data_IF_935918341062
#
_entry.id   IF_935918341062
#
_cell.length_a   1.000
_cell.length_b   1.000
_cell.length_c   1.000
_cell.angle_alpha   90.00
_cell.angle_beta   90.00
_cell.angle_gamma   90.00
#
_symmetry.space_group_name_H-M   'P 1'
#
loop_
_entity.id
_entity.type
_entity.pdbx_description
1 polymer ?
#
# COMPACT_ATOMS: atom_id res chain seq x y z
N UNK A 1 41.42 -10.48 3.93
CA UNK A 1 40.73 -11.37 3.84
C UNK A 1 39.27 -11.69 4.10
N UNK A 2 38.97 -11.24 3.00
CA UNK A 2 36.95 -10.97 2.87
C UNK A 2 36.56 -12.15 3.17
N UNK A 3 36.06 -12.32 4.07
CA UNK A 3 34.76 -13.75 4.13
C UNK A 3 33.91 -13.36 3.49
N UNK A 4 33.62 -13.83 2.05
CA UNK A 4 32.66 -13.98 1.06
C UNK A 4 31.97 -15.46 1.62
N UNK A 5 30.91 -14.79 2.21
CA UNK A 5 29.67 -15.80 2.76
C UNK A 5 29.07 -16.33 1.48
N UNK A 6 29.27 -17.98 1.22
CA UNK A 6 28.45 -18.54 0.17
C UNK A 6 27.05 -18.55 0.52
N UNK A 7 26.40 -17.54 -0.92
CA UNK A 7 24.88 -17.55 -0.50
C UNK A 7 24.55 -18.85 -1.17
N UNK A 8 23.95 -20.09 -0.22
CA UNK A 8 23.27 -21.29 -0.32
C UNK A 8 22.11 -21.02 -0.95
N UNK A 9 22.46 -20.92 -2.80
CA UNK A 9 20.98 -21.12 -2.93
C UNK A 9 19.94 -22.01 -2.77
N UNK A 10 18.88 -21.74 -1.92
CA UNK A 10 17.77 -23.05 -1.96
C UNK A 10 17.50 -23.23 -3.11
N UNK A 11 17.95 -24.43 -3.89
CA UNK A 11 17.64 -25.04 -5.16
C UNK A 11 16.57 -26.49 -4.59
N UNK A 12 15.19 -26.13 -4.81
CA UNK A 12 14.23 -27.06 -3.71
C UNK A 12 13.00 -26.79 -3.45
N UNK A 13 12.83 -25.48 -2.68
CA UNK A 13 11.75 -24.99 -1.88
C UNK A 13 10.89 -24.43 -2.98
N UNK A 14 9.28 -25.14 -3.27
CA UNK A 14 8.61 -24.37 -3.73
C UNK A 14 7.45 -23.26 -2.74
N UNK A 15 7.55 -22.77 -3.41
CA UNK A 15 6.54 -20.94 -2.58
C UNK A 15 4.98 -21.04 -3.95
N UNK A 16 4.52 -21.53 -2.89
CA UNK A 16 2.79 -20.43 -3.60
C UNK A 16 2.42 -19.69 -3.46
N UNK A 17 2.64 -18.19 -4.19
CA UNK A 17 1.90 -17.16 -3.80
C UNK A 17 0.10 -16.80 -4.26
N UNK A 18 -0.48 -16.60 -3.25
CA UNK A 18 -2.07 -16.48 -3.53
C UNK A 18 -1.86 -14.97 -3.32
N UNK A 19 -3.14 -14.38 -4.67
CA UNK A 19 -3.18 -12.78 -4.63
C UNK A 19 -4.31 -12.74 -4.64
N UNK A 20 -5.32 -11.83 -4.66
CA UNK A 20 -6.36 -11.50 -5.60
C UNK A 20 -5.08 -10.53 -7.07
N UNK A 21 -4.52 -9.90 -6.88
CA UNK A 21 -4.01 -8.80 -7.63
C UNK A 21 -3.21 -9.30 -8.02
N UNK A 22 -2.51 -9.64 -9.56
CA UNK A 22 -1.24 -9.87 -9.93
C UNK A 22 -1.54 -9.12 -11.67
N UNK A 23 -0.24 -8.74 -12.49
CA UNK A 23 0.05 -7.82 -14.15
C UNK A 23 -1.42 -9.28 -15.05
N UNK A 24 -1.89 -8.61 -15.47
CA UNK A 24 -2.19 -7.38 -16.22
C UNK A 24 -3.11 -6.65 -14.92
N UNK A 25 -3.83 -7.23 -14.20
CA UNK A 25 -4.96 -6.55 -12.83
C UNK A 25 -4.37 -6.25 -11.96
N UNK A 26 -3.58 -5.07 -12.03
CA UNK A 26 -3.16 -4.75 -10.66
C UNK A 26 -3.72 -3.01 -10.23
N UNK A 27 -4.10 -3.08 -9.58
CA UNK A 27 -5.01 -1.80 -8.86
C UNK A 27 -4.55 -1.09 -7.66
N UNK A 28 -3.89 -1.83 -6.82
CA UNK A 28 -3.95 -1.44 -5.28
C UNK A 28 -2.10 -1.76 -4.89
N UNK A 29 -1.55 -1.15 -3.97
CA UNK A 29 -0.37 -1.40 -3.49
C UNK A 29 -0.18 -3.14 -3.32
N UNK A 30 -1.18 -3.90 -2.97
CA UNK A 30 -0.37 -5.49 -2.58
C UNK A 30 -0.58 -5.75 -4.01
N UNK A 31 -0.80 -5.80 -4.80
CA UNK A 31 -0.82 -6.31 -6.47
C UNK A 31 0.60 -5.63 -6.75
N UNK A 32 1.01 -4.38 -6.12
CA UNK A 32 2.71 -4.38 -6.92
C UNK A 32 3.74 -5.02 -6.01
N UNK A 33 2.89 -5.11 -4.80
CA UNK A 33 3.80 -6.24 -3.67
C UNK A 33 4.24 -7.20 -4.22
N UNK A 34 3.36 -8.50 -4.29
CA UNK A 34 3.21 -9.30 -5.02
C UNK A 34 4.08 -9.82 -6.20
N UNK A 35 3.98 -9.00 -7.01
CA UNK A 35 4.39 -8.61 -8.48
C UNK A 35 6.21 -8.62 -8.08
N UNK A 36 6.49 -7.33 -7.65
CA UNK A 36 7.76 -7.55 -7.39
C UNK A 36 8.77 -8.80 -6.53
N UNK A 37 7.39 -8.91 -5.08
CA UNK A 37 8.32 -10.14 -4.43
C UNK A 37 8.60 -11.11 -5.30
N UNK A 38 7.85 -11.79 -6.30
CA UNK A 38 7.06 -13.22 -6.83
C UNK A 38 9.13 -12.67 -7.99
N UNK A 39 8.77 -11.29 -8.10
CA UNK A 39 10.15 -11.42 -9.52
C UNK A 39 11.20 -11.31 -8.05
N UNK A 40 11.53 -10.68 -7.33
CA UNK A 40 12.91 -10.69 -6.57
C UNK A 40 13.07 -12.38 -6.21
N UNK A 41 12.12 -13.08 -5.67
CA UNK A 41 12.11 -14.82 -5.16
C UNK A 41 12.28 -15.96 -6.02
N UNK A 42 11.74 -15.72 -7.13
CA UNK A 42 12.25 -16.75 -8.10
C UNK A 42 13.96 -17.42 -8.39
N UNK A 43 14.39 -16.51 -8.24
CA UNK A 43 16.11 -16.58 -8.71
C UNK A 43 16.45 -17.55 -7.38
N UNK A 44 15.46 -17.44 -6.04
CA UNK A 44 16.09 -18.15 -5.04
C UNK A 44 15.08 -19.19 -4.46
N UNK A 45 13.93 -19.46 -5.47
CA UNK A 45 12.99 -20.87 -4.70
C UNK A 45 12.35 -20.78 -6.29
N UNK A 46 11.33 -22.25 -6.43
CA UNK A 46 10.18 -22.11 -7.10
C UNK A 46 9.04 -21.66 -6.92
N UNK A 47 8.87 -20.83 -7.49
CA UNK A 47 7.79 -19.58 -7.15
C UNK A 47 6.82 -19.80 -8.18
N UNK A 48 5.56 -19.63 -7.66
CA UNK A 48 4.33 -20.01 -8.48
C UNK A 48 3.05 -19.01 -7.75
N UNK A 49 2.83 -18.28 -8.78
CA UNK A 49 2.01 -17.16 -8.58
C UNK A 49 0.02 -17.80 -9.08
N UNK A 50 -0.28 -17.94 -7.90
CA UNK A 50 -2.03 -18.55 -8.14
C UNK A 50 -3.06 -16.81 -7.64
N UNK A 51 -3.79 -16.59 -8.69
CA UNK A 51 -3.92 -15.14 -8.83
C UNK A 51 -5.33 -15.06 -9.56
N UNK A 52 -6.45 -14.38 -9.05
CA UNK A 52 -7.39 -13.92 -9.50
C UNK A 52 -7.53 -13.87 -10.95
N UNK A 53 -9.05 -14.15 -11.74
CA UNK A 53 -8.88 -13.93 -12.86
C UNK A 53 -8.53 -14.97 -13.99
N UNK A 54 -8.68 -14.03 -15.11
CA UNK A 54 -8.11 -15.03 -16.26
C UNK A 54 -7.17 -15.85 -16.41
N UNK A 55 -6.71 -17.43 -16.85
CA UNK A 55 -5.54 -17.71 -17.10
C UNK A 55 -4.32 -17.05 -17.78
N UNK A 56 -3.61 -17.28 -17.35
CA UNK A 56 -2.41 -16.53 -18.01
C UNK A 56 -1.71 -17.22 -18.49
N UNK A 57 -0.41 -16.82 -19.92
CA UNK A 57 0.21 -17.23 -20.33
C UNK A 57 1.63 -17.50 -19.76
N UNK A 58 2.00 -16.88 -18.44
CA UNK A 58 2.77 -16.31 -18.01
C UNK A 58 3.52 -17.77 -17.43
N UNK A 59 4.60 -18.14 -17.52
CA UNK A 59 5.27 -19.49 -16.68
C UNK A 59 5.53 -19.38 -15.27
N UNK A 60 4.67 -20.46 -14.55
CA UNK A 60 4.41 -20.06 -13.06
C UNK A 60 3.36 -19.26 -12.69
N UNK A 61 2.36 -19.02 -13.34
CA UNK A 61 1.56 -18.05 -13.34
C UNK A 61 0.13 -18.65 -13.17
N UNK A 62 -0.84 -18.93 -12.61
CA UNK A 62 -1.77 -19.48 -12.81
C UNK A 62 -3.34 -18.61 -12.22
N UNK A 63 -4.02 -18.57 -13.28
CA UNK A 63 -5.26 -17.83 -13.22
C UNK A 63 -6.75 -18.60 -13.00
N UNK A 64 -7.30 -17.91 -11.59
CA UNK A 64 -8.64 -18.28 -11.51
C UNK A 64 -9.89 -17.40 -11.33
N UNK A 65 -10.59 -17.85 -12.42
CA UNK A 65 -11.67 -16.77 -12.68
C UNK A 65 -12.80 -17.08 -11.64
N UNK A 66 -13.61 -15.85 -11.36
CA UNK A 66 -14.89 -16.24 -10.70
C UNK A 66 -15.69 -17.31 -11.29
N UNK A 67 -16.15 -18.01 -10.21
CA UNK A 67 -17.03 -19.72 -10.43
C UNK A 67 -18.80 -18.75 -10.81
N UNK A 68 -19.12 -19.74 -12.50
CA UNK A 68 -20.10 -19.03 -12.82
C UNK A 68 -21.07 -19.23 -12.20
N UNK A 69 -22.02 -20.34 -11.39
CA UNK A 69 -22.57 -20.40 -10.36
C UNK A 69 -22.94 -19.91 -9.38
N UNK A 70 -21.62 -18.68 -9.25
CA UNK A 70 -22.06 -18.21 -7.81
C UNK A 70 -21.80 -16.30 -8.67
N UNK A 71 -22.03 -16.11 -9.51
CA UNK A 71 -21.78 -14.69 -10.76
C UNK A 71 -23.31 -14.34 -9.88
N UNK A 72 -24.53 -14.29 -9.46
CA UNK A 72 -25.25 -13.67 -8.72
C UNK A 72 -25.07 -13.49 -7.19
N UNK A 73 -23.78 -14.32 -6.24
CA UNK A 73 -23.96 -14.55 -4.74
C UNK A 73 -23.21 -13.31 -4.93
N UNK A 74 -23.01 -12.85 -3.28
CA UNK A 74 -22.34 -11.82 -2.73
C UNK A 74 -20.86 -11.92 -2.95
N UNK A 75 -20.23 -11.08 -3.00
CA UNK A 75 -18.64 -10.78 -3.26
C UNK A 75 -17.69 -11.54 -2.90
N UNK A 76 -17.91 -11.57 -1.50
CA UNK A 76 -17.49 -12.64 -0.60
C UNK A 76 -17.15 -14.21 -0.96
N UNK A 77 -18.62 -14.54 -1.45
CA UNK A 77 -18.69 -15.66 -1.62
C UNK A 77 -18.69 -16.19 -2.80
N UNK A 78 -18.33 -15.27 -4.10
CA UNK A 78 -17.69 -15.78 -5.12
C UNK A 78 -15.81 -15.45 -4.99
N UNK A 79 -15.53 -14.56 -3.70
CA UNK A 79 -14.03 -14.89 -3.39
C UNK A 79 -13.89 -16.37 -3.11
N UNK A 80 -14.89 -16.50 -2.47
CA UNK A 80 -14.07 -17.87 -1.73
C UNK A 80 -14.25 -19.47 -2.30
N UNK A 81 -15.10 -19.02 -3.64
CA UNK A 81 -15.44 -20.00 -4.39
C UNK A 81 -14.06 -19.93 -5.49
N UNK A 82 -13.25 -19.04 -5.48
CA UNK A 82 -11.82 -18.97 -5.83
C UNK A 82 -11.29 -19.29 -5.39
N UNK A 83 -11.03 -19.13 -3.93
CA UNK A 83 -10.36 -19.51 -2.91
C UNK A 83 -9.61 -20.82 -2.61
N UNK A 84 -11.59 -21.85 -3.15
CA UNK A 84 -11.22 -23.35 -2.64
C UNK A 84 -10.32 -23.60 -4.01
N UNK A 85 -10.93 -23.51 -4.98
CA UNK A 85 -10.12 -23.57 -6.19
C UNK A 85 -8.54 -23.71 -5.71
N UNK A 86 -8.09 -22.54 -5.41
CA UNK A 86 -6.69 -22.05 -5.55
C UNK A 86 -6.32 -23.06 -4.52
N UNK A 87 -6.82 -23.18 -3.24
CA UNK A 87 -6.25 -24.17 -1.93
C UNK A 87 -6.18 -25.91 -2.79
N UNK A 88 -7.19 -25.98 -3.41
CA UNK A 88 -6.68 -27.59 -3.95
C UNK A 88 -5.55 -27.75 -4.32
N UNK A 89 -5.44 -26.84 -5.52
CA UNK A 89 -4.14 -26.49 -6.63
C UNK A 89 -2.79 -26.15 -5.42
N UNK A 90 -2.66 -25.93 -4.31
CA UNK A 90 -1.41 -25.76 -4.00
C UNK A 90 -0.38 -27.15 -3.24
N UNK A 91 -1.25 -28.57 -3.73
CA UNK A 91 -0.44 -29.50 -3.73
C UNK A 91 0.56 -29.78 -3.78
N UNK A 92 1.87 -30.07 -2.83
CA UNK A 92 3.05 -30.01 -3.05
C UNK A 92 4.00 -29.11 -2.85
N UNK A 93 3.33 -27.65 -2.47
CA UNK A 93 3.84 -26.56 -1.92
C UNK A 93 4.82 -27.05 -0.89
N UNK A 94 6.24 -26.29 -0.42
CA UNK A 94 6.37 -26.37 0.97
C UNK A 94 6.51 -24.77 1.52
N UNK A 95 5.65 -23.79 1.03
CA UNK A 95 5.00 -22.90 1.52
C UNK A 95 4.36 -22.02 0.50
N UNK A 96 2.40 -21.89 1.26
CA UNK A 96 2.21 -21.72 0.99
C UNK A 96 1.78 -20.03 1.97
N UNK A 97 2.15 -18.42 0.57
CA UNK A 97 1.86 -17.28 1.23
C UNK A 97 0.78 -16.22 0.45
N UNK A 98 -0.06 -16.17 1.28
CA UNK A 98 -1.06 -15.51 1.12
C UNK A 98 -1.12 -13.85 1.35
N UNK A 99 -1.78 -13.54 0.28
CA UNK A 99 -2.05 -11.91 0.25
C UNK A 99 -2.98 -11.60 0.18
N UNK A 100 -3.66 -10.37 1.60
CA UNK A 100 -4.86 -9.77 1.75
C UNK A 100 -6.37 -10.72 2.32
N UNK A 101 -6.89 -10.32 2.67
CA UNK A 101 -8.32 -11.29 3.19
C UNK A 101 -8.44 -12.49 1.74
N UNK A 102 -8.29 -11.39 0.66
CA UNK A 102 -9.29 -12.31 -0.45
C UNK A 102 -8.28 -13.50 -1.18
N UNK A 103 -7.04 -13.82 -0.33
CA UNK A 103 -6.50 -15.07 -0.61
C UNK A 103 -6.10 -15.99 0.47
N UNK A 104 -6.58 -14.82 1.86
CA UNK A 104 -6.30 -15.76 2.91
C UNK A 104 -6.95 -17.23 3.24
N UNK A 105 -8.19 -16.83 2.92
CA UNK A 105 -8.98 -18.09 3.00
C UNK A 105 -8.12 -19.56 2.22
N UNK A 106 -8.19 -19.09 0.68
CA UNK A 106 -7.41 -20.22 -0.04
C UNK A 106 -5.85 -20.49 1.10
N UNK A 107 -5.21 -19.63 1.33
CA UNK A 107 -3.84 -20.00 2.15
C UNK A 107 -4.07 -21.07 3.47
N UNK A 108 -5.20 -20.63 4.34
CA UNK A 108 -5.64 -21.41 5.47
C UNK A 108 -6.12 -22.74 4.92
N UNK A 109 -6.68 -22.53 3.97
CA UNK A 109 -7.50 -24.18 3.80
C UNK A 109 -6.43 -24.93 2.91
N UNK A 110 -5.53 -23.81 1.95
CA UNK A 110 -4.16 -25.12 1.66
C UNK A 110 -3.36 -25.85 2.49
N UNK A 111 -3.19 -24.88 3.66
CA UNK A 111 -2.51 -25.20 4.94
C UNK A 111 -2.74 -26.20 5.49
N UNK A 112 -4.55 -26.33 6.04
CA UNK A 112 -5.27 -27.63 6.26
C UNK A 112 -5.15 -28.95 5.27
N UNK A 113 -5.67 -28.67 4.37
CA UNK A 113 -5.38 -29.81 3.54
C UNK A 113 -3.90 -30.29 2.70
N UNK A 114 -2.89 -29.66 2.19
CA UNK A 114 -1.66 -30.02 2.20
C UNK A 114 -0.53 -30.40 3.35
N UNK A 115 -1.07 -29.82 4.79
CA UNK A 115 0.21 -29.76 5.55
C UNK A 115 1.40 -28.58 5.35
N UNK A 116 1.09 -27.77 4.19
CA UNK A 116 2.13 -26.55 3.63
C UNK A 116 1.74 -25.77 5.23
N UNK A 117 2.93 -25.23 5.28
CA UNK A 117 3.04 -24.06 6.42
C UNK A 117 2.83 -22.49 5.40
N UNK A 118 1.49 -22.09 6.21
CA UNK A 118 0.38 -21.37 5.87
C UNK A 118 1.40 -19.74 6.29
N UNK A 119 1.93 -19.03 5.55
CA UNK A 119 2.47 -17.52 5.75
C UNK A 119 1.40 -16.45 5.37
N UNK A 120 0.84 -15.52 5.92
CA UNK A 120 0.66 -14.06 5.38
C UNK A 120 1.41 -12.82 5.32
N UNK A 121 0.84 -12.18 4.54
CA UNK A 121 1.42 -10.44 4.12
C UNK A 121 0.10 -9.85 4.72
N UNK A 122 0.20 -8.99 5.88
CA UNK A 122 -0.72 -8.24 6.38
C UNK A 122 -0.50 -6.78 5.55
N UNK A 123 -1.25 -6.42 4.43
CA UNK A 123 -1.75 -5.36 3.57
C UNK A 123 -2.38 -4.16 4.05
N UNK A 124 -3.75 -4.64 4.74
CA UNK A 124 -4.86 -3.97 5.44
C UNK A 124 -5.67 -5.42 6.62
N UNK A 125 -5.94 -4.49 7.58
CA UNK A 125 -6.93 -5.45 8.41
C UNK A 125 -8.35 -5.10 8.31
N UNK A 126 -9.37 -5.88 8.36
CA UNK A 126 -10.74 -5.50 8.24
C UNK A 126 -11.61 -4.60 9.60
N UNK A 127 -10.97 -5.56 10.49
CA UNK A 127 -11.30 -4.98 11.81
C UNK A 127 -11.02 -2.97 11.86
N UNK A 128 -9.80 -2.49 11.08
CA UNK A 128 -9.14 -1.18 10.82
C UNK A 128 -10.40 -1.06 9.75
N UNK A 129 -10.95 -1.48 8.54
CA UNK A 129 -11.84 -0.86 7.69
C UNK A 129 -12.75 -1.04 7.81
N UNK A 130 -13.75 -0.71 8.66
CA UNK A 130 -15.26 -0.93 8.75
C UNK A 130 -16.16 -0.56 7.62
N UNK A 131 -15.64 0.79 6.68
CA UNK A 131 -16.65 1.23 5.54
C UNK A 131 -16.63 0.20 4.68
N UNK A 132 -15.48 -0.82 4.61
CA UNK A 132 -16.04 -1.76 3.74
C UNK A 132 -17.31 -2.97 4.02
N UNK A 133 -18.11 -2.34 4.78
CA UNK A 133 -19.51 -2.63 5.23
C UNK A 133 -20.27 -2.39 3.98
N UNK A 134 -20.30 -0.73 3.83
CA UNK A 134 -20.78 -0.08 2.57
C UNK A 134 -20.73 -0.85 1.39
N UNK A 135 -19.44 -1.56 1.25
CA UNK A 135 -19.28 -2.12 -0.35
C UNK A 135 -19.57 -3.63 -0.19
N UNK A 136 -19.32 -4.40 0.95
CA UNK A 136 -19.54 -5.86 0.65
C UNK A 136 -20.96 -6.14 1.59
N UNK A 137 -21.98 -5.36 2.14
CA UNK A 137 -22.46 -5.40 2.77
C UNK A 137 -22.83 -6.60 3.93
N UNK A 138 -23.26 -7.61 3.79
CA UNK A 138 -23.28 -9.31 4.58
C UNK A 138 -22.09 -9.77 4.71
N UNK A 139 -21.85 -9.65 3.00
CA UNK A 139 -19.90 -9.90 3.03
C UNK A 139 -19.26 -9.96 3.89
N UNK A 140 -19.32 -8.66 4.47
CA UNK A 140 -18.25 -8.06 5.84
C UNK A 140 -18.05 -9.03 6.76
N UNK A 141 -18.96 -9.65 6.99
CA UNK A 141 -19.24 -10.65 7.98
C UNK A 141 -18.10 -11.82 7.82
N UNK A 142 -18.18 -12.07 5.98
CA UNK A 142 -17.51 -13.45 6.08
C UNK A 142 -15.99 -13.00 5.91
N UNK A 143 -15.96 -11.72 5.03
CA UNK A 143 -14.22 -11.08 5.00
C UNK A 143 -13.62 -11.40 6.27
N UNK A 144 -14.19 -10.68 7.50
CA UNK A 144 -13.50 -10.51 8.82
C UNK A 144 -13.70 -11.88 9.42
N UNK A 145 -14.82 -12.82 8.86
CA UNK A 145 -13.98 -14.39 9.66
C UNK A 145 -13.05 -15.00 9.13
N UNK A 146 -13.34 -14.61 7.64
CA UNK A 146 -11.37 -15.93 7.22
C UNK A 146 -10.60 -15.02 7.63
N UNK A 147 -10.67 -13.60 7.25
CA UNK A 147 -9.61 -12.72 7.89
C UNK A 147 -8.80 -13.67 9.27
N UNK A 148 -9.47 -13.56 10.04
CA UNK A 148 -9.40 -13.91 11.53
C UNK A 148 -9.38 -15.35 11.67
N UNK A 149 -9.54 -16.32 10.72
CA UNK A 149 -9.34 -17.57 11.02
C UNK A 149 -8.32 -17.91 10.26
N UNK A 150 -7.56 -17.34 8.93
CA UNK A 150 -6.35 -17.64 8.47
C UNK A 150 -5.17 -16.99 9.16
N UNK A 151 -5.69 -15.93 10.50
CA UNK A 151 -4.64 -14.73 10.72
C UNK A 151 -4.07 -15.94 12.31
N UNK A 152 -4.96 -16.44 12.73
CA UNK A 152 -5.07 -17.02 14.64
C UNK A 152 -4.61 -18.75 13.79
N UNK A 153 -4.67 -19.19 12.59
CA UNK A 153 -4.27 -20.51 11.94
C UNK A 153 -2.50 -20.68 11.29
N UNK A 154 -2.19 -19.22 10.91
CA UNK A 154 -0.90 -19.30 10.02
C UNK A 154 0.03 -19.72 10.78
N UNK A 155 1.34 -19.63 10.36
CA UNK A 155 2.41 -20.24 10.99
C UNK A 155 3.10 -19.32 11.43
N UNK A 156 3.56 -18.29 10.20
CA UNK A 156 3.68 -17.36 10.65
C UNK A 156 2.73 -15.83 10.20
N UNK A 157 2.84 -14.67 10.53
CA UNK A 157 2.52 -13.55 9.78
C UNK A 157 3.49 -12.08 9.59
N UNK A 158 3.22 -12.00 8.27
CA UNK A 158 4.44 -10.96 7.80
C UNK A 158 3.58 -9.58 8.04
N UNK A 159 4.24 -8.55 8.99
CA UNK A 159 3.53 -7.47 9.50
C UNK A 159 4.24 -6.44 8.30
N UNK A 160 3.59 -5.73 7.79
CA UNK A 160 4.54 -4.37 6.81
C UNK A 160 5.11 -3.37 7.67
N UNK A 161 4.86 -3.44 8.70
CA UNK A 161 5.14 -2.63 10.09
C UNK A 161 4.87 -2.57 11.09
N UNK A 162 6.17 -2.07 12.20
CA UNK A 162 5.91 -2.07 13.70
C UNK A 162 4.23 -1.45 13.95
N UNK A 163 3.81 -0.44 13.52
CA UNK A 163 2.65 -0.50 13.16
C UNK A 163 1.35 -1.57 12.80
N UNK A 164 1.73 -1.82 11.99
CA UNK A 164 0.55 -2.71 11.16
C UNK A 164 0.46 -4.04 12.32
N UNK A 165 2.52 -4.34 13.18
CA UNK A 165 2.25 -5.92 14.21
C UNK A 165 1.48 -5.06 14.91
N UNK A 166 1.58 -3.81 15.82
CA UNK A 166 0.73 -3.79 16.91
C UNK A 166 -0.60 -3.83 16.41
N UNK A 167 -1.23 -2.77 15.29
CA UNK A 167 -2.83 -3.47 14.97
C UNK A 167 -3.13 -5.10 14.83
N UNK A 168 -2.40 -5.74 14.51
CA UNK A 168 -2.83 -7.49 14.20
C UNK A 168 -2.59 -7.42 15.55
N UNK A 169 -1.73 -7.32 16.79
CA UNK A 169 -1.94 -8.05 17.91
C UNK A 169 -3.05 -7.72 19.05
N UNK A 170 -3.48 -6.30 18.58
CA UNK A 170 -5.19 -5.65 18.97
C UNK A 170 -6.06 -6.43 18.37
N UNK A 171 -6.09 -6.44 17.11
CA UNK A 171 -7.34 -7.06 16.31
C UNK A 171 -7.87 -8.21 16.58
N UNK A 172 -6.37 -8.94 17.06
CA UNK A 172 -6.53 -10.54 16.90
C UNK A 172 -5.94 -10.91 18.01
N UNK A 173 -5.85 -10.73 19.75
CA UNK A 173 -5.30 -11.00 20.53
C UNK A 173 -5.44 -12.60 21.09
N UNK A 174 -5.30 -13.55 20.10
CA UNK A 174 -5.46 -14.86 20.04
C UNK A 174 -4.16 -15.22 19.43
N UNK A 175 -3.59 -14.61 18.67
CA UNK A 175 -2.44 -14.55 17.47
C UNK A 175 -1.57 -14.70 18.27
N UNK A 176 -0.54 -15.46 18.37
CA UNK A 176 0.62 -15.31 19.12
C UNK A 176 1.68 -14.67 18.38
N UNK A 177 2.26 -13.55 19.45
CA UNK A 177 2.70 -12.35 19.30
C UNK A 177 4.55 -12.87 17.91
N UNK A 178 4.84 -13.93 18.70
CA UNK A 178 6.16 -14.20 17.96
C UNK A 178 6.03 -15.13 17.00
N UNK A 179 4.97 -14.97 16.37
CA UNK A 179 4.69 -15.37 14.89
C UNK A 179 4.44 -14.10 13.89
N UNK A 180 4.33 -13.14 14.60
CA UNK A 180 3.97 -11.76 13.84
C UNK A 180 5.59 -11.18 13.28
N UNK A 181 5.88 -11.30 12.29
CA UNK A 181 7.32 -10.94 11.95
C UNK A 181 7.13 -9.78 11.55
N UNK A 182 8.01 -8.17 11.49
CA UNK A 182 8.26 -7.28 10.52
C UNK A 182 8.70 -7.74 9.77
N UNK A 183 8.08 -7.75 8.13
CA UNK A 183 8.69 -6.97 6.80
C UNK A 183 8.28 -6.35 6.08
N UNK A 184 9.13 -5.29 6.14
CA UNK A 184 8.69 -3.86 4.95
C UNK A 184 8.37 -4.34 3.69
N UNK A 185 7.39 -3.50 2.82
CA UNK A 185 7.15 -3.77 1.68
C UNK A 185 8.71 -2.74 0.94
N UNK A 186 8.55 -3.15 -0.27
CA UNK A 186 10.01 -2.48 -0.69
C UNK A 186 9.63 -1.87 -2.26
N UNK A 187 10.82 -0.96 -2.59
CA UNK A 187 10.57 0.24 -3.46
C UNK A 187 11.29 -0.48 -4.88
N UNK A 188 10.88 -0.37 -6.18
CA UNK A 188 11.12 -0.57 -7.28
C UNK A 188 12.58 0.53 -7.42
N UNK A 189 13.67 1.15 -7.65
CA UNK A 189 14.26 2.25 -7.31
C UNK A 189 14.88 2.35 -8.68
N UNK A 190 14.56 1.31 -9.98
CA UNK A 190 15.10 1.35 -11.04
C UNK A 190 14.13 2.04 -11.93
N UNK A 191 12.54 1.85 -11.86
CA UNK A 191 11.41 2.09 -12.13
C UNK A 191 11.01 3.13 -11.64
N UNK A 192 11.33 3.62 -10.24
CA UNK A 192 10.62 4.97 -9.15
C UNK A 192 12.24 5.59 -9.67
N UNK A 193 12.36 6.90 -10.33
CA UNK A 193 13.30 7.71 -10.23
C UNK A 193 13.02 9.20 -10.81
N UNK A 194 13.81 10.21 -10.06
CA UNK A 194 13.56 12.14 -10.59
C UNK A 194 14.14 11.71 -11.81
N UNK A 195 12.40 12.28 -12.78
CA UNK A 195 12.44 12.65 -13.86
C UNK A 195 13.20 14.24 -13.76
N UNK A 196 14.18 14.50 -14.49
CA UNK A 196 15.42 15.81 -14.69
C UNK A 196 14.47 16.63 -15.69
N UNK A 197 13.45 16.56 -16.11
CA UNK A 197 12.28 17.50 -17.40
C UNK A 197 11.26 17.81 -16.45
N UNK A 198 11.38 19.02 -15.75
CA UNK A 198 10.57 19.70 -15.36
C UNK A 198 9.14 20.29 -15.91
N UNK A 199 9.45 19.91 -17.17
CA UNK A 199 8.41 21.00 -18.38
C UNK A 199 7.45 19.96 -18.61
N UNK A 200 7.64 18.78 -18.13
CA UNK A 200 6.89 17.60 -18.42
C UNK A 200 5.65 17.25 -18.33
N UNK A 201 5.35 18.19 -16.72
CA UNK A 201 4.11 18.36 -16.73
C UNK A 201 3.19 19.35 -16.73
N UNK A 202 3.38 20.26 -17.56
CA UNK A 202 2.95 21.22 -18.40
C UNK A 202 2.48 20.66 -18.83
N UNK A 203 2.18 19.99 -19.66
CA UNK A 203 0.77 18.72 -20.69
C UNK A 203 -0.54 18.50 -19.80
N UNK A 204 0.26 18.19 -18.65
CA UNK A 204 -1.04 17.95 -17.39
C UNK A 204 -1.66 19.14 -17.11
N UNK A 205 -0.85 20.55 -16.96
CA UNK A 205 -1.83 21.54 -16.73
C UNK A 205 -1.03 22.20 -15.16
N UNK A 206 0.05 21.42 -15.02
CA UNK A 206 0.75 21.91 -13.61
C UNK A 206 1.47 22.89 -13.91
N UNK A 207 1.82 24.10 -13.04
CA UNK A 207 3.20 24.77 -13.42
C UNK A 207 4.11 24.27 -12.17
N UNK A 208 5.35 23.59 -13.34
CA UNK A 208 6.72 23.38 -12.29
C UNK A 208 7.34 24.80 -11.69
N UNK A 209 7.31 26.02 -12.04
CA UNK A 209 7.43 26.77 -11.20
C UNK A 209 7.40 27.63 -10.12
N UNK A 210 6.19 27.38 -9.82
CA UNK A 210 4.97 27.45 -8.90
C UNK A 210 5.35 26.26 -7.43
N UNK A 211 5.19 26.38 -6.44
CA UNK A 211 5.29 25.56 -5.17
C UNK A 211 4.13 24.51 -5.41
N UNK A 212 4.57 23.68 -5.24
CA UNK A 212 2.92 22.55 -5.30
C UNK A 212 2.66 21.65 -4.10
N UNK A 213 1.94 21.32 -3.87
CA UNK A 213 1.62 20.15 -2.84
C UNK A 213 1.09 18.85 -4.05
N UNK A 214 1.07 17.89 -3.95
CA UNK A 214 0.95 16.96 -4.79
C UNK A 214 -0.31 15.64 -3.86
N UNK A 215 -0.32 14.99 -4.48
CA UNK A 215 -2.06 14.33 -3.36
C UNK A 215 -1.74 12.89 -4.53
N UNK A 216 -1.41 11.39 -4.28
CA UNK A 216 -1.74 10.16 -4.89
C UNK A 216 -2.50 8.82 -4.63
N UNK A 217 -3.23 8.31 -4.87
CA UNK A 217 -4.08 7.98 -4.10
C UNK A 217 -5.68 7.48 -4.40
N UNK A 218 -6.23 6.75 -4.17
CA UNK A 218 -8.05 6.44 -4.85
C UNK A 218 -8.30 7.51 -3.96
N UNK A 219 -9.81 7.65 -4.43
CA UNK A 219 -11.14 8.45 -3.32
C UNK A 219 -10.86 7.88 -2.31
N UNK A 220 -10.87 7.56 -1.28
CA UNK A 220 -10.96 6.50 -0.25
C UNK A 220 -11.34 7.19 0.97
N UNK A 221 -12.12 7.07 2.05
CA UNK A 221 -12.08 7.43 3.41
C UNK A 221 -10.45 7.15 4.06
N UNK A 222 -9.69 6.09 3.78
CA UNK A 222 -8.69 6.04 4.36
C UNK A 222 -7.28 7.04 4.17
N UNK A 223 -7.60 7.63 2.90
CA UNK A 223 -6.78 8.26 2.22
C UNK A 223 -6.85 9.50 2.93
N UNK A 224 -7.50 9.97 3.19
CA UNK A 224 -7.83 11.56 4.35
C UNK A 224 -8.14 12.60 3.48
N UNK A 225 -8.26 12.36 1.70
CA UNK A 225 -8.49 13.39 0.87
C UNK A 225 -9.30 14.45 1.55
N UNK A 226 -10.32 14.60 1.92
CA UNK A 226 -11.27 15.42 1.95
C UNK A 226 -10.75 16.59 3.17
N UNK A 227 -9.85 15.98 4.69
CA UNK A 227 -8.93 16.77 5.09
C UNK A 227 -8.02 17.68 4.66
N UNK A 228 -7.40 17.37 3.60
CA UNK A 228 -6.45 17.79 2.61
C UNK A 228 -7.03 19.04 1.60
N UNK A 229 -8.34 18.35 1.28
CA UNK A 229 -9.32 19.63 0.79
C UNK A 229 -9.14 20.83 1.33
N UNK A 230 -10.30 20.39 2.95
CA UNK A 230 -10.25 21.67 3.66
C UNK A 230 -8.53 22.12 3.85
N UNK A 231 -7.67 21.30 4.23
CA UNK A 231 -6.03 22.01 4.53
C UNK A 231 -6.07 23.23 3.12
N UNK A 232 -6.42 22.84 2.06
CA UNK A 232 -5.80 23.50 1.10
C UNK A 232 -6.37 24.80 0.74
N UNK A 233 -7.82 24.87 1.65
CA UNK A 233 -8.36 26.41 1.67
C UNK A 233 -7.57 27.27 2.47
N UNK A 234 -6.50 27.02 2.89
CA UNK A 234 -5.59 27.72 4.45
C UNK A 234 -4.14 27.67 3.69
N UNK A 235 -4.12 26.78 2.67
CA UNK A 235 -2.62 27.21 1.79
C UNK A 235 -2.55 28.90 1.33
N UNK A 236 -0.93 29.43 1.21
CA UNK A 236 -0.89 30.32 0.30
C UNK A 236 -1.77 30.15 -0.85
N UNK A 237 -1.83 31.59 -1.56
CA UNK A 237 -2.29 31.59 -2.81
C UNK A 237 -1.43 30.53 -4.19
N UNK A 238 0.07 31.45 -3.83
CA UNK A 238 0.73 30.68 -4.82
C UNK A 238 1.21 29.38 -4.94
N UNK A 239 0.77 28.29 -3.90
CA UNK A 239 1.06 27.03 -3.80
C UNK A 239 0.03 26.43 -4.46
N UNK A 240 0.19 25.70 -5.63
CA UNK A 240 -0.91 24.82 -6.38
C UNK A 240 -0.99 23.45 -5.82
N UNK A 241 -2.11 23.19 -5.51
CA UNK A 241 -2.76 21.59 -5.23
C UNK A 241 -2.64 21.03 -6.39
N UNK A 242 -2.08 19.99 -6.63
CA UNK A 242 -2.03 18.96 -7.45
C UNK A 242 -2.38 17.50 -7.41
N UNK A 243 -3.74 17.05 -7.80
CA UNK A 243 -4.62 15.35 -7.18
C UNK A 243 -4.34 14.73 -8.47
N UNK A 244 -3.69 13.49 -8.31
CA UNK A 244 -3.39 12.54 -8.80
C UNK A 244 -4.52 11.51 -8.42
N UNK A 245 -6.02 11.49 -8.31
CA UNK A 245 -7.13 10.55 -7.75
C UNK A 245 -8.09 10.32 -7.84
N UNK A 246 -8.52 9.02 -8.31
CA UNK A 246 -9.53 8.42 -9.13
C UNK A 246 -9.46 7.19 -8.37
N UNK A 247 -10.45 6.62 -8.66
CA UNK A 247 -11.25 5.37 -8.37
C UNK A 247 -11.64 5.42 -7.15
N UNK A 248 -12.83 5.66 -7.07
CA UNK A 248 -13.72 5.92 -5.53
C UNK A 248 -14.11 4.98 -5.13
N UNK A 249 -14.20 4.74 -3.66
CA UNK A 249 -14.42 3.18 -3.03
C UNK A 249 -15.85 3.62 -2.92
N UNK A 250 -17.01 4.58 -2.77
CA UNK A 250 -18.39 4.69 -3.18
C UNK A 250 -18.85 6.38 -3.52
N UNK A 251 -19.77 6.46 -4.22
CA UNK A 251 -20.50 7.36 -5.03
C UNK A 251 -20.61 8.20 -3.96
N UNK A 252 -20.70 8.29 -2.65
CA UNK A 252 -20.72 9.76 -1.55
C UNK A 252 -19.35 10.32 -1.54
N UNK A 253 -18.30 9.04 -1.17
CA UNK A 253 -16.79 9.71 -1.32
C UNK A 253 -16.51 10.42 -2.60
N UNK A 254 -16.80 10.20 -3.92
CA UNK A 254 -16.37 10.77 -5.18
C UNK A 254 -17.66 11.81 -4.88
N UNK A 255 -18.91 11.83 -4.82
CA UNK A 255 -19.44 13.39 -4.35
C UNK A 255 -19.06 14.46 -3.26
N UNK A 256 -18.90 14.09 -2.49
CA UNK A 256 -17.82 15.34 -1.37
C UNK A 256 -16.89 15.59 -1.80
N UNK A 257 -15.93 14.94 -2.17
CA UNK A 257 -14.60 14.97 -2.76
C UNK A 257 -15.15 16.11 -4.11
N UNK A 258 -15.98 15.89 -4.89
CA UNK A 258 -16.15 16.74 -6.10
C UNK A 258 -16.65 18.06 -5.65
N UNK A 259 -17.32 18.12 -4.75
CA UNK A 259 -17.70 19.44 -3.97
C UNK A 259 -16.85 19.72 -3.78
N UNK A 260 -15.81 19.54 -2.87
CA UNK A 260 -14.64 20.38 -2.26
C UNK A 260 -13.95 20.96 -3.28
N UNK A 261 -13.52 19.54 -4.20
CA UNK A 261 -12.63 20.25 -5.07
C UNK A 261 -13.18 21.48 -5.99
N UNK A 262 -14.61 21.51 -6.65
CA UNK A 262 -15.13 22.70 -7.40
C UNK A 262 -15.29 24.10 -6.22
N UNK A 263 -15.67 23.76 -5.16
CA UNK A 263 -15.23 25.07 -3.92
C UNK A 263 -14.06 25.47 -3.93
N UNK A 264 -12.71 24.64 -4.26
CA UNK A 264 -11.75 25.23 -4.18
C UNK A 264 -11.28 26.07 -5.34
N UNK A 265 -11.46 25.31 -6.38
CA UNK A 265 -11.56 26.32 -8.05
C UNK A 265 -12.20 27.02 -8.12
N UNK A 266 -13.08 27.44 -7.28
CA UNK A 266 -13.68 28.79 -7.19
C UNK A 266 -13.29 30.07 -6.71
N UNK A 267 -12.63 29.61 -5.73
CA UNK A 267 -11.64 30.45 -4.93
C UNK A 267 -10.36 30.76 -4.58
N UNK A 268 -9.49 29.59 -5.50
CA UNK A 268 -8.41 29.84 -5.66
C UNK A 268 -7.83 29.41 -7.07
N UNK A 269 -6.72 29.60 -7.86
CA UNK A 269 -6.09 29.24 -9.01
C UNK A 269 -4.98 27.98 -8.47
N UNK A 270 -4.81 27.42 -9.32
CA UNK A 270 -3.54 26.11 -9.56
C UNK A 270 -4.20 24.91 -8.48
N UNK A 271 -5.55 24.77 -8.68
CA UNK A 271 -6.03 23.16 -8.46
C UNK A 271 -6.51 22.31 -9.56
N UNK A 272 -5.64 21.82 -10.15
CA UNK A 272 -5.21 20.38 -10.63
C UNK A 272 -5.70 19.69 -10.18
N UNK A 273 -6.60 18.59 -11.05
CA UNK A 273 -7.30 17.27 -10.49
C UNK A 273 -7.06 16.19 -11.86
N UNK A 274 -6.38 15.31 -11.79
CA UNK A 274 -6.15 14.25 -12.69
C UNK A 274 -7.06 12.67 -12.45
N UNK A 275 -8.14 12.98 -13.03
CA UNK A 275 -8.96 11.79 -12.28
C UNK A 275 -8.80 10.65 -13.17
N UNK A 276 -7.42 10.45 -13.31
CA UNK A 276 -7.37 9.08 -14.54
C UNK A 276 -6.15 8.49 -13.29
N UNK A 277 -6.02 6.97 -13.39
CA UNK A 277 -5.02 6.49 -13.19
C UNK A 277 -3.85 6.71 -14.31
N UNK A 278 -2.76 7.29 -13.70
CA UNK A 278 -1.49 8.28 -14.53
C UNK A 278 -0.72 6.52 -14.55
N UNK A 279 0.00 6.54 -15.91
CA UNK A 279 0.76 5.60 -15.53
C UNK A 279 2.44 6.39 -14.92
N UNK A 280 3.28 5.18 -14.87
CA UNK A 280 4.13 5.28 -14.02
C UNK A 280 5.25 6.53 -14.41
N UNK A 281 5.70 6.20 -15.88
CA UNK A 281 6.15 7.38 -16.08
C UNK A 281 5.63 9.04 -15.73
N UNK A 282 4.38 8.97 -16.39
CA UNK A 282 3.68 10.96 -16.08
C UNK A 282 3.71 10.49 -14.46
N UNK A 283 3.78 9.83 -13.50
CA UNK A 283 3.46 9.79 -11.81
C UNK A 283 4.98 9.94 -11.50
N UNK A 284 6.30 9.56 -11.96
CA UNK A 284 7.60 9.62 -11.60
C UNK A 284 7.98 11.57 -12.09
N UNK A 285 7.45 11.94 -13.04
CA UNK A 285 7.12 13.37 -13.79
C UNK A 285 6.64 14.30 -12.52
N UNK A 286 5.52 13.95 -11.84
CA UNK A 286 4.33 14.44 -11.35
C UNK A 286 4.69 14.74 -10.19
N UNK A 287 5.87 13.77 -9.79
CA UNK A 287 6.34 13.44 -7.87
C UNK A 287 7.61 13.96 -8.34
N UNK A 288 8.59 14.04 -9.32
CA UNK A 288 9.95 14.71 -9.44
C UNK A 288 9.84 16.46 -9.22
N UNK A 289 8.55 16.94 -10.42
CA UNK A 289 8.00 18.40 -10.11
C UNK A 289 7.52 19.06 -8.90
N UNK A 290 7.47 17.74 -8.51
CA UNK A 290 6.45 18.56 -6.52
C UNK A 290 7.55 19.09 -5.29
N UNK A 291 7.06 20.23 -5.19
CA UNK A 291 7.75 20.91 -3.67
C UNK A 291 7.66 19.95 -3.32
N UNK A 292 6.07 18.86 -2.80
CA UNK A 292 6.17 17.95 -1.15
C UNK A 292 4.65 17.24 -2.05
N UNK A 293 5.20 16.09 -1.87
CA UNK A 293 4.38 14.99 -1.78
C UNK A 293 3.56 14.81 -0.52
N UNK A 294 1.78 14.93 -0.63
CA UNK A 294 1.40 14.59 0.78
C UNK A 294 0.40 13.28 1.26
N UNK A 295 0.79 12.61 2.49
CA UNK A 295 -0.15 11.39 2.64
C UNK A 295 -0.97 11.60 3.59
N UNK A 296 -2.15 12.20 3.60
CA UNK A 296 -3.12 12.76 4.27
C UNK A 296 -3.83 11.42 5.25
N UNK A 297 -3.46 9.87 5.03
CA UNK A 297 -4.26 9.08 5.43
C UNK A 297 -4.25 9.02 6.58
N UNK A 298 -5.54 8.51 6.87
CA UNK A 298 -6.05 8.36 8.39
C UNK A 298 -5.71 6.65 8.84
N UNK A 299 -5.67 5.91 7.66
CA UNK A 299 -4.92 4.75 8.09
C UNK A 299 -4.14 3.79 6.88
N UNK A 300 -2.88 3.78 7.44
CA UNK A 300 -1.73 3.45 6.16
C UNK A 300 -0.94 2.29 6.79
N UNK A 301 -1.02 0.88 6.16
CA UNK A 301 -0.25 0.08 7.17
C UNK A 301 0.97 0.09 6.75
N UNK A 302 1.48 0.53 5.51
CA UNK A 302 3.39 0.81 5.34
C UNK A 302 3.21 2.45 4.92
N UNK A 303 2.40 2.72 3.61
CA UNK A 303 2.44 3.64 2.65
C UNK A 303 3.37 3.39 1.76
N UNK A 304 3.47 2.46 0.62
CA UNK A 304 4.21 2.72 -0.58
C UNK A 304 4.71 3.66 -1.32
N UNK A 305 3.17 4.74 -1.55
CA UNK A 305 3.48 5.75 -2.12
C UNK A 305 4.35 6.75 -1.46
N UNK A 306 4.37 6.85 -0.04
CA UNK A 306 5.66 7.46 0.54
C UNK A 306 7.10 7.30 -0.23
N UNK A 307 6.91 6.27 -0.14
CA UNK A 307 8.53 5.40 -1.18
C UNK A 307 9.08 5.74 -2.44
N UNK A 308 7.47 5.76 -3.11
CA UNK A 308 7.75 6.07 -4.71
C UNK A 308 8.00 7.85 -5.08
N UNK A 309 7.50 8.55 -4.24
CA UNK A 309 7.72 10.32 -3.84
C UNK A 309 9.12 9.78 -3.36
N UNK A 310 9.44 9.70 -2.49
CA UNK A 310 10.94 9.44 -1.71
C UNK A 310 12.03 8.94 -2.86
N UNK A 311 11.96 8.22 -3.62
CA UNK A 311 12.49 7.19 -4.95
C UNK A 311 13.04 8.51 -5.78
N UNK A 312 11.65 9.67 -5.94
CA UNK A 312 11.72 10.45 -7.43
C UNK A 312 12.35 11.75 -6.38
N UNK A 313 12.62 11.55 -5.21
CA UNK A 313 13.17 13.01 -4.71
C UNK A 313 12.03 14.03 -3.89
N UNK A 314 10.68 13.88 -4.04
CA UNK A 314 10.05 14.07 -3.75
C UNK A 314 10.31 14.50 -1.89
N UNK A 315 10.11 16.34 -1.00
CA UNK A 315 9.63 16.15 -0.02
C UNK A 315 8.25 15.34 0.16
N UNK A 316 8.34 14.42 1.83
CA UNK A 316 6.95 14.03 2.23
C UNK A 316 6.12 14.36 3.52
N UNK A 317 4.93 15.08 2.86
CA UNK A 317 4.17 15.31 4.51
C UNK A 317 3.04 14.37 5.03
N UNK A 318 3.96 13.68 5.53
CA UNK A 318 2.84 12.48 6.27
C UNK A 318 1.98 12.30 7.38
N UNK A 319 0.75 12.16 7.53
CA UNK A 319 0.02 11.89 8.67
C UNK A 319 0.97 10.68 9.72
N UNK A 320 1.55 11.44 10.91
CA UNK A 320 1.88 10.64 12.20
C UNK A 320 0.96 8.72 12.75
N UNK A 321 0.48 8.55 11.47
CA UNK A 321 -0.17 7.32 11.79
C UNK A 321 0.40 6.19 10.97
N UNK A 322 -0.38 4.54 11.65
CA UNK A 322 0.34 3.30 11.04
C UNK A 322 2.03 3.22 10.51
N UNK A 323 2.15 3.04 9.58
CA UNK A 323 4.03 2.55 9.51
C UNK A 323 4.50 4.13 8.56
N UNK A 324 3.35 5.35 8.40
CA UNK A 324 4.45 6.20 7.62
C UNK A 324 5.22 6.45 8.46
N UNK A 325 5.09 6.89 10.00
CA UNK A 325 6.29 7.25 10.60
C UNK A 325 7.67 6.01 10.23
N UNK A 326 7.72 5.00 9.88
CA UNK A 326 8.68 4.47 9.37
C UNK A 326 9.10 4.38 8.13
N UNK A 327 8.63 5.17 6.78
CA UNK A 327 8.90 5.38 6.32
C UNK A 327 9.75 6.52 6.16
N UNK A 328 8.89 7.97 6.79
CA UNK A 328 9.49 9.57 6.55
C UNK A 328 10.08 9.89 7.97
N UNK A 329 11.10 9.94 7.96
CA UNK A 329 11.59 10.14 9.27
C UNK A 329 11.46 12.30 9.52
N UNK A 330 11.03 12.45 10.21
CA UNK A 330 10.26 14.10 10.52
C UNK A 330 11.68 14.64 10.46
N UNK A 331 11.55 15.80 9.98
CA UNK A 331 12.42 16.92 9.99
C UNK A 331 14.05 16.23 9.35
N UNK A 332 14.12 15.18 8.30
CA UNK A 332 15.53 14.09 8.16
C UNK A 332 14.67 14.20 6.45
N UNK A 333 13.88 13.06 6.58
CA UNK A 333 13.37 12.92 4.73
C UNK A 333 11.99 13.74 4.54
N UNK A 334 11.54 14.31 5.51
CA UNK A 334 10.29 15.39 5.63
C UNK A 334 9.58 15.56 7.07
N UNK A 335 8.50 15.73 6.73
CA UNK A 335 7.37 16.16 7.73
C UNK A 335 6.55 15.05 8.69
N UNK A 336 6.48 15.27 9.79
CA UNK A 336 4.90 14.27 10.07
C UNK A 336 4.10 15.25 10.82
N UNK A 337 2.61 14.95 10.53
CA UNK A 337 1.86 15.57 10.99
C UNK A 337 1.10 14.68 12.30
N UNK A 338 1.17 15.43 13.34
CA UNK A 338 0.02 14.27 14.71
C UNK A 338 -0.83 14.23 14.54
N UNK A 339 -1.52 13.08 14.53
CA UNK A 339 -2.90 13.00 14.58
C UNK A 339 -3.47 12.36 15.98
N UNK A 340 -4.56 13.10 16.35
CA UNK A 340 -5.07 11.68 18.08
C UNK A 340 -6.22 11.34 17.39
N UNK A 341 -6.20 9.85 17.20
CA UNK A 341 -7.90 8.97 16.26
C UNK A 341 -8.60 8.53 17.78
N UNK A 342 -9.52 8.78 16.74
CA UNK A 342 -10.65 7.75 17.75
C UNK A 342 -10.18 5.71 17.50
N UNK A 343 -10.78 5.71 19.29
CA UNK A 343 -10.06 3.85 18.70
C UNK A 343 -11.21 2.98 18.17
N UNK A 344 -11.97 3.36 17.83
CA UNK A 344 -13.22 2.70 16.77
C UNK A 344 -13.17 1.79 15.47
N UNK A 345 -12.09 1.87 14.60
CA UNK A 345 -11.19 1.08 13.55
C UNK A 345 -11.64 1.96 12.71
N UNK A 346 -12.18 3.31 12.81
CA UNK A 346 -12.57 4.52 11.32
C UNK A 346 -10.99 4.98 11.07
N UNK A 347 -10.16 5.49 12.28
CA UNK A 347 -9.24 6.59 11.94
C UNK A 347 -9.28 7.90 11.96
N UNK A 348 -10.65 8.00 12.26
CA UNK A 348 -11.03 9.61 12.60
C UNK A 348 -10.27 10.17 13.68
N UNK A 349 -10.00 11.56 13.16
CA UNK A 349 -8.97 12.50 13.90
C UNK A 349 -10.42 12.59 15.30
N UNK A 350 -10.17 13.02 16.17
CA UNK A 350 -10.73 13.29 17.44
C UNK A 350 -11.20 14.71 17.41
N UNK A 351 -10.24 15.53 16.48
CA UNK A 351 -10.49 16.86 16.58
C UNK A 351 -9.71 17.18 15.30
N UNK A 352 -11.12 17.31 14.20
CA UNK A 352 -10.86 17.05 12.67
C UNK A 352 -10.69 18.32 12.18
N UNK A 353 -10.66 19.92 13.11
CA UNK A 353 -10.38 21.00 13.13
C UNK A 353 -9.01 21.29 12.78
N UNK A 354 -8.38 20.83 14.33
CA UNK A 354 -7.34 20.97 14.54
C UNK A 354 -6.43 20.39 13.43
N UNK A 355 -6.54 18.73 12.98
CA UNK A 355 -6.00 17.59 12.34
C UNK A 355 -5.58 18.92 11.18
N UNK A 356 -6.68 19.16 10.38
CA UNK A 356 -6.64 20.39 8.88
C UNK A 356 -5.82 21.40 9.64
N UNK A 357 -5.83 21.99 10.46
CA UNK A 357 -4.87 23.47 10.87
C UNK A 357 -3.49 22.95 10.71
N UNK A 358 -3.41 21.91 11.74
CA UNK A 358 -1.55 21.13 11.70
C UNK A 358 -1.41 20.96 10.43
N UNK A 359 -2.16 19.87 9.28
CA UNK A 359 -2.11 19.70 7.54
C UNK A 359 -1.53 21.02 7.12
N UNK A 360 -2.39 21.76 7.25
CA UNK A 360 -1.98 23.17 6.38
C UNK A 360 -0.81 23.83 6.76
N UNK A 361 -0.56 24.30 8.48
CA UNK A 361 0.55 24.37 8.76
C UNK A 361 1.61 23.94 8.25
N UNK A 362 1.84 21.99 8.68
CA UNK A 362 3.07 22.02 7.64
C UNK A 362 3.31 21.90 6.04
N UNK A 363 2.34 21.93 5.82
CA UNK A 363 2.21 21.89 4.27
C UNK A 363 2.98 23.96 3.51
N UNK A 364 2.65 24.20 4.80
CA UNK A 364 2.91 25.50 4.37
C UNK A 364 4.86 25.89 4.36
N UNK A 365 4.92 25.48 5.67
CA UNK A 365 6.39 25.35 6.24
C UNK A 365 6.85 24.53 4.82
N UNK A 366 6.86 23.71 4.32
CA UNK A 366 7.54 22.73 3.43
C UNK A 366 7.36 23.64 2.28
N UNK A 367 6.38 24.27 1.70
CA UNK A 367 6.15 24.90 0.40
C UNK A 367 6.80 25.84 0.56
N UNK A 368 6.79 26.91 1.78
CA UNK A 368 7.65 28.06 1.54
C UNK A 368 8.99 27.78 2.03
N UNK A 369 9.89 26.77 1.74
CA UNK A 369 11.36 26.49 1.87
C UNK A 369 11.29 25.32 0.90
N UNK A 370 11.82 26.07 -0.41
CA UNK A 370 11.91 25.46 -1.60
C UNK A 370 13.57 24.48 -1.24
N UNK A 371 14.15 25.15 -0.78
CA UNK A 371 15.57 24.71 -0.42
C UNK A 371 15.53 23.28 0.77
N UNK A 372 15.27 23.77 1.16
CA UNK A 372 14.48 23.01 2.37
C UNK A 372 13.87 21.21 2.13
N UNK A 373 12.97 21.74 1.43
CA UNK A 373 11.92 20.52 0.68
C UNK A 373 13.02 19.41 -0.07
N UNK A 374 13.69 20.40 -1.38
CA UNK A 374 14.85 19.47 -2.25
C UNK A 374 15.84 18.77 -1.13
N UNK A 375 16.75 19.34 0.32
CA UNK A 375 17.07 18.36 1.15
C UNK A 375 16.37 17.13 1.36
N UNK A 376 15.32 17.32 2.06
CA UNK A 376 13.98 16.72 2.67
C UNK A 376 14.49 15.52 1.14
N UNK A 377 13.89 15.35 0.29
CA UNK A 377 13.83 14.65 -1.34
C UNK A 377 14.92 14.22 -1.68
N UNK A 378 16.19 14.76 -1.17
CA UNK A 378 17.57 13.75 -1.61
C UNK A 378 17.59 12.98 -0.38
N UNK A 379 17.32 13.33 0.96
CA UNK A 379 17.79 12.32 2.31
C UNK A 379 16.58 11.22 1.64
N UNK A 380 15.33 11.91 1.66
CA UNK A 380 14.44 10.60 1.33
C UNK A 380 15.16 9.41 0.45
N UNK A 381 15.40 9.74 -0.78
CA UNK A 381 15.84 8.46 -1.56
C UNK A 381 17.02 7.66 -1.19
N UNK A 382 17.96 8.87 -0.27
CA UNK A 382 18.92 8.00 0.21
C UNK A 382 18.40 7.06 1.30
N UNK A 383 17.61 7.39 2.09
CA UNK A 383 16.55 6.25 2.66
C UNK A 383 16.35 5.21 2.44
N UNK A 384 15.29 5.58 1.18
CA UNK A 384 14.24 4.69 -0.10
C UNK A 384 15.56 3.41 -0.30
N UNK A 385 16.58 3.48 -0.61
CA UNK A 385 17.71 3.02 -1.52
C UNK A 385 18.26 2.18 0.22
N UNK A 386 18.59 2.71 0.99
CA UNK A 386 19.40 2.00 2.10
C UNK A 386 18.46 0.84 2.95
N UNK A 387 17.45 1.45 3.29
CA UNK A 387 16.08 0.46 4.11
C UNK A 387 15.37 -0.10 3.04
N UNK A 388 14.70 0.04 2.00
CA UNK A 388 13.32 -0.28 1.25
C UNK A 388 13.76 -1.05 0.17
N UNK A 389 15.45 -1.53 0.19
CA UNK A 389 15.32 -2.19 -1.45
C UNK A 389 14.63 -3.66 -1.24
N UNK A 390 14.06 -3.86 -2.56
CA UNK A 390 13.75 -5.13 -3.02
C UNK A 390 14.76 -6.45 -2.63
N UNK A 391 16.02 -6.65 -3.06
CA UNK A 391 16.74 -7.62 -2.54
C UNK A 391 16.36 -7.89 -0.75
N UNK A 392 16.70 -6.60 -0.24
CA UNK A 392 16.56 -7.14 1.56
C UNK A 392 15.47 -7.72 1.62
N UNK A 393 14.32 -7.19 1.62
CA UNK A 393 12.63 -7.72 1.82
C UNK A 393 12.56 -8.85 1.11
N UNK A 394 13.28 -9.43 -0.08
CA UNK A 394 13.41 -11.07 -0.57
C UNK A 394 14.13 -11.62 0.63
N UNK A 395 15.34 -11.39 0.87
CA UNK A 395 16.46 -12.24 2.08
C UNK A 395 15.33 -12.55 3.42
N UNK A 396 14.65 -11.01 3.92
CA UNK A 396 13.93 -11.43 5.34
C UNK A 396 12.88 -12.42 4.81
N UNK A 397 12.03 -12.10 3.95
CA UNK A 397 10.92 -13.30 3.57
C UNK A 397 11.49 -14.51 3.51
N UNK A 398 12.58 -14.76 2.83
CA UNK A 398 13.08 -16.27 3.05
C UNK A 398 13.88 -16.32 4.12
N UNK A 399 14.14 -15.81 5.35
CA UNK A 399 13.93 -16.36 6.78
C UNK A 399 13.24 -16.48 7.11
N UNK A 400 11.75 -15.65 7.13
CA UNK A 400 10.41 -16.09 7.80
C UNK A 400 9.84 -17.61 6.64
N UNK A 401 10.13 -17.85 5.82
CA UNK A 401 10.18 -19.05 5.29
C UNK A 401 11.08 -20.21 5.67
N UNK A 402 11.99 -20.08 5.70
CA UNK A 402 13.39 -20.93 6.21
C UNK A 402 12.48 -21.30 8.03
N UNK A 403 12.16 -20.54 8.34
CA UNK A 403 11.47 -20.65 9.89
C UNK A 403 10.29 -21.21 10.11
N UNK A 404 9.61 -21.75 8.93
CA UNK A 404 8.56 -22.16 9.61
C UNK A 404 8.54 -24.04 8.35
N UNK A 405 9.39 -23.67 7.52
CA UNK A 405 9.51 -25.40 7.05
C UNK A 405 10.63 -26.60 7.55
N UNK A 406 9.90 -27.58 8.09
CA UNK A 406 10.41 -27.92 8.97
C UNK A 406 11.70 -29.04 7.94
#
# INVERSE_FOLDING_TARGET
>A
MVFLASRTTVTGVRIDLLTREYPPAVYGGAGVHVENLAAVLRPRADVRVRAFGKPRPDPGVTGYPDLPELASANAALRTFGVDLAMAADCGGADVVHSHTWYANLAGHLAGLLHGAPHVLSAHSLEPLRPWKAEQLGGGYALSSWAEKSAYEGAAAVIAVSDGMRADILRSYPTVDPDKVVVVHNGIDLSGWARDENPDAVRTLGIDPDRPSVVFVGRITRQKGLPYLLRAAELLPAEVQLVLCAGAPDTPEIMAEVSGLVAGLQERRTGVVWLERMLPRAELCQVLSAATTFVCPSVYEPLGIVNLEAMACQAAVVGTATGGIPEVVQDGVTGRLVPIDQVTDGTGTPRDPERYVADLAEVLTEVTSDPKRAREYGVAGRIRAEQHFSWDAIADATMDVYRSVVR
#
